data_IF_959744337676
#
_entry.id   IF_959744337676
#
_cell.length_a   1.000
_cell.length_b   1.000
_cell.length_c   1.000
_cell.angle_alpha   90.00
_cell.angle_beta   90.00
_cell.angle_gamma   90.00
#
_symmetry.space_group_name_H-M   'P 1'
#
loop_
_entity.id
_entity.type
_entity.pdbx_description
1 polymer ?
#
# COMPACT_ATOMS: atom_id res chain seq x y z
N UNK A 1 -3.22 3.30 -10.96
CA UNK A 1 -4.04 4.24 -9.62
C UNK A 1 -4.10 5.42 -10.74
N UNK A 2 -4.83 6.09 -10.79
CA UNK A 2 -5.51 7.41 -11.26
C UNK A 2 -6.02 8.24 -9.92
N UNK A 3 -6.41 8.11 -9.19
CA UNK A 3 -6.78 9.28 -7.73
C UNK A 3 -5.67 9.76 -7.91
N UNK A 4 -5.64 10.98 -7.75
CA UNK A 4 -4.41 11.94 -7.36
C UNK A 4 -4.00 11.35 -5.53
N UNK A 5 -3.22 11.31 -5.04
CA UNK A 5 -2.49 11.35 -3.88
C UNK A 5 -3.13 12.24 -3.10
N UNK A 6 -4.06 13.44 -3.12
CA UNK A 6 -4.47 14.37 -2.49
C UNK A 6 -5.80 14.27 -2.29
N UNK A 7 -6.46 13.32 -2.72
CA UNK A 7 -7.85 12.74 -2.92
C UNK A 7 -8.21 11.96 -1.30
N UNK A 8 -9.47 11.99 -1.16
CA UNK A 8 -9.66 11.21 0.14
C UNK A 8 -9.25 10.29 -0.06
N UNK A 9 -8.56 9.07 0.07
CA UNK A 9 -8.09 7.65 0.45
C UNK A 9 -8.67 7.03 1.52
N UNK A 10 -9.04 6.14 1.43
CA UNK A 10 -9.31 5.01 2.85
C UNK A 10 -8.58 3.74 2.89
N UNK A 11 -8.64 3.30 3.96
CA UNK A 11 -7.87 1.80 3.87
C UNK A 11 -8.54 1.10 2.99
N UNK A 12 -9.87 0.84 2.81
CA UNK A 12 -10.71 0.33 1.76
C UNK A 12 -9.84 0.62 0.29
N UNK A 13 -9.81 1.78 -0.17
CA UNK A 13 -9.15 1.68 -1.25
C UNK A 13 -7.47 1.12 -1.65
N UNK A 14 -6.92 1.48 -0.09
CA UNK A 14 -5.91 0.77 -0.29
C UNK A 14 -5.76 -0.53 -0.65
N UNK A 15 -6.55 -1.27 0.62
CA UNK A 15 -6.81 -2.87 -0.13
C UNK A 15 -7.03 -3.57 -1.15
N UNK A 16 -7.97 -2.57 -2.11
CA UNK A 16 -8.74 -2.72 -3.44
C UNK A 16 -6.83 -2.59 -4.19
N UNK A 17 -6.29 -1.62 -3.85
CA UNK A 17 -5.16 -1.51 -5.12
C UNK A 17 -4.33 -2.45 -5.04
N UNK A 18 -4.09 -3.01 -3.46
CA UNK A 18 -3.25 -3.65 -3.02
C UNK A 18 -3.28 -5.01 -3.74
N UNK A 19 -4.70 -5.83 -3.36
CA UNK A 19 -5.13 -6.81 -4.16
C UNK A 19 -5.10 -6.75 -5.82
N UNK A 20 -5.01 -5.25 -6.71
CA UNK A 20 -4.43 -5.04 -8.28
C UNK A 20 -3.83 -5.32 -8.30
N UNK A 21 -2.16 -5.19 -7.94
CA UNK A 21 -1.26 -5.15 -8.06
C UNK A 21 -0.77 -6.60 -6.88
N UNK A 22 -1.06 -7.29 -7.00
CA UNK A 22 -1.05 -8.87 -6.15
C UNK A 22 -0.15 -8.52 -4.80
N UNK A 23 -0.36 -7.40 -4.19
CA UNK A 23 0.63 -6.98 -2.73
C UNK A 23 0.12 -7.81 -2.14
N UNK A 24 0.41 -7.93 -0.68
CA UNK A 24 -0.44 -8.34 0.64
C UNK A 24 -0.69 -7.50 1.69
N UNK A 25 -2.58 -6.52 1.87
CA UNK A 25 -1.96 -5.98 2.36
C UNK A 25 -3.10 -6.43 4.24
N UNK A 26 -1.87 -6.79 5.20
CA UNK A 26 -2.58 -6.90 6.14
C UNK A 26 -3.28 -6.19 6.93
N UNK A 27 -4.53 -6.95 7.91
CA UNK A 27 -5.10 -5.74 9.23
C UNK A 27 -4.39 -5.91 9.97
N UNK A 28 -4.36 -4.78 11.21
CA UNK A 28 -3.88 -5.05 12.38
C UNK A 28 -4.45 -6.03 13.22
N UNK A 29 -3.59 -6.76 14.36
CA UNK A 29 -3.97 -7.77 15.10
C UNK A 29 -3.29 -7.22 16.30
N UNK A 30 -4.76 -7.89 17.26
CA UNK A 30 -4.17 -7.57 18.83
C UNK A 30 -4.43 -6.10 19.27
N UNK A 31 -5.62 -5.57 18.64
CA UNK A 31 -5.75 -4.14 19.08
C UNK A 31 -4.43 -2.81 18.27
N UNK A 32 -4.10 -3.75 17.44
CA UNK A 32 -2.97 -2.37 16.50
C UNK A 32 -3.40 -1.69 15.63
N UNK A 33 -2.71 -0.54 14.92
CA UNK A 33 -4.09 0.14 14.82
C UNK A 33 -2.65 0.85 13.15
N UNK A 34 -2.44 -0.87 12.51
CA UNK A 34 -1.43 -0.06 11.63
C UNK A 34 -1.63 -1.39 10.64
N UNK A 35 -1.74 -1.03 9.13
CA UNK A 35 -2.02 -2.16 8.50
C UNK A 35 -0.55 -2.45 7.64
N UNK A 36 -0.33 -3.46 7.17
CA UNK A 36 0.84 -3.79 6.79
C UNK A 36 0.92 -4.65 5.33
N UNK A 37 1.45 -3.54 4.53
CA UNK A 37 1.65 -4.08 3.27
C UNK A 37 3.00 -4.40 2.59
N UNK A 38 3.32 -5.85 2.04
CA UNK A 38 3.76 -6.33 1.48
C UNK A 38 3.47 -7.07 0.62
N UNK A 39 4.84 -7.85 -0.30
CA UNK A 39 5.20 -8.48 -1.30
C UNK A 39 6.61 -9.40 -1.38
N UNK A 40 5.88 -10.89 -1.67
CA UNK A 40 7.55 -11.66 -1.83
C UNK A 40 8.66 -11.32 -2.22
N UNK A 41 8.79 -10.35 -3.01
CA UNK A 41 9.72 -9.94 -4.30
C UNK A 41 10.61 -8.38 -3.07
N UNK A 42 9.86 -8.33 -1.94
CA UNK A 42 10.67 -7.24 -1.01
C UNK A 42 10.58 -7.31 0.17
N UNK A 43 11.94 -7.19 0.65
CA UNK A 43 12.28 -7.70 2.43
C UNK A 43 11.96 -6.46 2.93
N UNK A 44 11.40 -4.94 2.16
CA UNK A 44 10.94 -3.82 3.17
C UNK A 44 9.01 -4.10 3.36
N UNK A 45 8.71 -3.57 4.23
CA UNK A 45 7.21 -3.78 4.60
C UNK A 45 6.76 -2.62 5.05
N UNK A 46 5.76 -1.99 3.83
CA UNK A 46 5.18 -0.65 4.26
C UNK A 46 4.42 -0.31 5.30
N UNK A 47 4.25 0.00 6.41
CA UNK A 47 3.40 -0.14 7.39
C UNK A 47 2.55 1.61 7.10
N UNK A 48 0.60 1.29 6.72
CA UNK A 48 0.04 2.30 6.81
C UNK A 48 -0.67 2.80 8.16
N UNK A 49 -0.89 3.83 8.82
CA UNK A 49 -1.46 3.98 9.97
C UNK A 49 -3.05 3.84 9.27
N UNK A 50 -4.11 3.09 10.49
CA UNK A 50 -5.46 3.31 10.52
C UNK A 50 -6.09 4.88 10.21
N UNK A 51 -6.16 5.83 9.81
CA UNK A 51 -6.73 6.59 9.28
C UNK A 51 -7.77 7.04 8.20
N UNK A 52 -8.82 8.38 8.94
CA UNK A 52 -9.63 8.72 7.83
C UNK A 52 -9.51 10.22 7.84
N UNK A 53 -8.87 10.22 6.41
CA UNK A 53 -8.72 9.54 4.97
C UNK A 53 -7.09 9.22 5.31
N UNK A 54 -6.36 8.34 4.99
CA UNK A 54 -5.26 8.39 5.08
C UNK A 54 -4.25 9.19 4.27
N UNK A 55 -3.35 9.29 5.10
CA UNK A 55 -2.41 10.98 4.98
C UNK A 55 -1.97 10.63 3.71
N UNK A 56 -1.67 11.76 2.70
CA UNK A 56 -1.22 11.59 1.31
C UNK A 56 0.57 10.97 1.17
N UNK A 57 0.93 11.24 2.25
CA UNK A 57 2.57 10.47 2.11
C UNK A 57 2.52 8.95 2.23
N UNK A 58 1.50 8.69 2.81
CA UNK A 58 1.33 7.26 2.67
C UNK A 58 1.01 6.61 1.19
N UNK A 59 0.23 7.76 0.96
CA UNK A 59 -0.10 6.91 -0.05
C UNK A 59 0.98 7.15 -1.30
N UNK A 60 1.63 8.24 -1.47
CA UNK A 60 2.78 8.57 -2.24
C UNK A 60 3.91 6.72 -1.81
N UNK A 61 4.00 6.71 -0.68
CA UNK A 61 4.42 5.62 -0.38
C UNK A 61 4.43 4.24 -0.62
N UNK A 62 3.08 4.21 -1.10
CA UNK A 62 2.39 3.14 -1.26
C UNK A 62 2.24 2.80 -3.37
N UNK A 63 2.25 4.16 -3.70
CA UNK A 63 3.09 4.08 -5.32
C UNK A 63 4.16 3.74 -5.58
N UNK A 64 5.25 4.16 -4.71
CA UNK A 64 6.85 3.59 -4.48
C UNK A 64 6.43 2.19 -4.37
N UNK A 65 6.42 1.75 -3.54
CA UNK A 65 6.24 0.37 -3.19
C UNK A 65 5.73 -0.32 -4.64
N UNK A 66 4.60 -0.32 -5.10
CA UNK A 66 4.19 -0.64 -6.30
C UNK A 66 5.07 -0.62 -7.15
N UNK A 67 6.17 0.37 -7.71
CA UNK A 67 6.62 0.43 -8.87
C UNK A 67 7.88 -0.23 -8.15
N UNK A 68 8.19 -0.30 -7.18
CA UNK A 68 9.40 -1.67 -6.70
C UNK A 68 9.16 -2.70 -7.13
N UNK A 69 8.08 -3.27 -7.01
CA UNK A 69 7.55 -4.53 -7.35
C UNK A 69 7.58 -4.84 -9.12
N UNK A 70 6.75 -3.68 -9.60
CA UNK A 70 6.96 -4.19 -10.65
C UNK A 70 8.37 -3.46 -11.43
N UNK A 71 8.82 -3.04 -11.07
CA UNK A 71 10.90 -2.82 -11.26
C UNK A 71 10.88 -3.84 -11.29
N UNK A 72 11.03 -5.02 -10.31
CA UNK A 72 11.41 -6.56 -10.11
C UNK A 72 11.12 -7.32 -10.45
N UNK A 73 9.72 -7.15 -11.33
CA UNK A 73 9.42 -7.99 -12.27
C UNK A 73 9.43 -7.79 -13.57
N UNK A 74 9.92 -6.88 -13.69
CA UNK A 74 10.12 -6.31 -15.02
C UNK A 74 11.33 -6.36 -16.25
N UNK A 75 10.81 -7.55 -17.21
CA UNK A 75 12.42 -7.85 -17.38
C UNK A 75 13.11 -6.68 -18.41
N UNK A 76 14.25 -6.36 -18.51
CA UNK A 76 14.96 -5.43 -18.77
C UNK A 76 15.76 -6.18 -19.79
#
# INVERSE_FOLDING_TARGET
MRRSPAADWTIDDVATVCAEHGLRCMPPTGGGSHYKVSHPSQRAILTIPRARPVKPVYIRMLVRFIESVRGTDAPN
#
